data_IF_663328319594
#
_entry.id   IF_663328319594
#
_cell.length_a   1.000
_cell.length_b   1.000
_cell.length_c   1.000
_cell.angle_alpha   90.00
_cell.angle_beta   90.00
_cell.angle_gamma   90.00
#
_symmetry.space_group_name_H-M   'P 1'
#
loop_
_entity.id
_entity.type
_entity.pdbx_description
1 polymer ?
#
# COMPACT_ATOMS: atom_id res chain seq x y z
N UNK A 1 42.96 -10.13 -3.53
CA UNK A 1 43.28 -10.36 -2.50
C UNK A 1 42.16 -11.71 -1.83
N UNK A 2 41.05 -10.89 -1.57
CA UNK A 2 40.00 -11.96 -0.97
C UNK A 2 39.69 -13.47 -2.56
N UNK A 3 39.58 -12.67 -3.42
CA UNK A 3 39.85 -14.31 -4.97
C UNK A 3 40.57 -14.92 -4.65
N UNK A 4 42.16 -14.43 -4.41
CA UNK A 4 43.25 -14.83 -3.96
C UNK A 4 43.54 -16.08 -3.02
N UNK A 5 42.50 -15.78 -2.02
CA UNK A 5 42.66 -16.30 -0.61
C UNK A 5 41.63 -17.25 -0.75
N UNK A 6 40.55 -17.34 -1.64
CA UNK A 6 39.54 -17.92 -2.40
C UNK A 6 40.30 -19.21 -3.37
N UNK A 7 41.02 -19.04 -3.81
CA UNK A 7 42.01 -19.94 -4.53
C UNK A 7 42.40 -21.14 -4.47
N UNK A 8 43.50 -20.46 -3.09
CA UNK A 8 44.48 -20.98 -2.51
C UNK A 8 43.80 -22.08 -1.25
N UNK A 9 42.51 -21.67 -0.82
CA UNK A 9 41.81 -22.19 0.28
C UNK A 9 39.79 -22.11 -0.21
N UNK A 10 39.69 -22.70 -0.51
CA UNK A 10 38.14 -23.16 -1.39
C UNK A 10 37.27 -23.38 -0.29
N UNK A 11 37.40 -23.50 1.05
CA UNK A 11 36.82 -23.67 2.10
C UNK A 11 37.08 -22.76 3.53
N UNK A 12 37.52 -21.23 2.81
CA UNK A 12 38.48 -20.54 3.59
C UNK A 12 36.76 -19.27 3.75
N UNK A 13 35.43 -19.41 4.77
CA UNK A 13 34.25 -19.09 5.17
C UNK A 13 35.01 -17.56 4.84
N UNK A 14 36.02 -16.86 6.14
CA UNK A 14 35.89 -15.56 5.87
C UNK A 14 36.42 -14.89 4.72
N UNK A 15 36.84 -15.70 4.01
CA UNK A 15 37.31 -14.74 2.89
C UNK A 15 35.90 -14.57 1.86
N UNK A 16 34.88 -15.01 1.75
CA UNK A 16 33.99 -15.35 0.99
C UNK A 16 33.16 -14.59 1.52
N UNK A 17 32.28 -14.38 3.15
CA UNK A 17 32.30 -13.35 3.86
C UNK A 17 32.30 -11.87 3.63
N UNK A 18 33.92 -12.02 3.66
CA UNK A 18 34.54 -10.83 3.18
C UNK A 18 34.68 -9.99 2.20
N UNK A 19 34.41 -11.16 1.20
CA UNK A 19 34.45 -10.78 -0.54
C UNK A 19 32.86 -10.04 -1.00
N UNK A 20 31.64 -10.88 -0.16
CA UNK A 20 30.14 -10.62 -0.50
C UNK A 20 29.88 -9.01 0.34
N UNK A 21 30.86 -9.21 1.35
CA UNK A 21 30.32 -7.48 2.21
C UNK A 21 30.72 -6.49 0.95
N UNK A 22 32.24 -6.54 0.50
CA UNK A 22 32.68 -5.55 -0.96
C UNK A 22 31.89 -5.80 -1.89
N UNK A 23 31.33 -6.55 -2.01
CA UNK A 23 31.05 -6.82 -3.46
C UNK A 23 29.17 -6.82 -3.54
N UNK A 24 28.39 -6.65 -2.19
CA UNK A 24 27.35 -6.43 -1.82
C UNK A 24 26.20 -5.16 -2.79
N UNK A 25 26.95 -4.24 -2.84
CA UNK A 25 26.45 -3.39 -3.30
C UNK A 25 27.10 -3.13 -4.68
N UNK A 26 27.78 -3.10 -4.98
CA UNK A 26 28.90 -2.54 -6.04
C UNK A 26 28.75 -3.87 -7.67
N UNK A 27 28.10 -5.31 -7.26
CA UNK A 27 28.29 -6.46 -7.76
C UNK A 27 27.55 -7.55 -7.12
N UNK A 28 26.36 -7.40 -6.54
CA UNK A 28 26.16 -8.23 -5.70
C UNK A 28 25.42 -9.73 -6.51
N UNK A 29 25.57 -9.92 -7.82
CA UNK A 29 25.43 -11.24 -8.63
C UNK A 29 26.66 -11.74 -7.89
N UNK A 30 27.78 -11.12 -8.69
CA UNK A 30 29.02 -12.24 -7.94
C UNK A 30 29.11 -12.38 -6.71
N UNK A 31 28.77 -11.28 -5.88
CA UNK A 31 28.65 -11.50 -4.43
C UNK A 31 27.95 -13.29 -3.91
N UNK A 32 26.84 -13.06 -4.50
CA UNK A 32 26.13 -14.48 -4.71
C UNK A 32 26.21 -15.49 -4.93
N UNK A 33 26.93 -15.34 -6.29
CA UNK A 33 27.86 -16.55 -6.89
C UNK A 33 28.81 -17.27 -5.76
N UNK A 34 29.89 -16.00 -5.09
CA UNK A 34 30.92 -16.66 -4.46
C UNK A 34 29.98 -17.33 -3.20
N UNK A 35 28.97 -16.74 -2.82
CA UNK A 35 28.72 -17.26 -1.83
C UNK A 35 27.81 -18.64 -1.58
N UNK A 36 26.77 -19.14 -3.02
CA UNK A 36 26.77 -20.54 -3.47
C UNK A 36 27.68 -21.18 -3.87
N UNK A 37 29.22 -20.92 -4.14
CA UNK A 37 29.79 -21.57 -4.37
C UNK A 37 30.34 -22.44 -3.00
N UNK A 38 30.04 -21.70 -1.73
CA UNK A 38 30.83 -22.00 -0.70
C UNK A 38 29.41 -22.78 0.35
N UNK A 39 28.22 -22.54 -0.12
CA UNK A 39 27.07 -22.85 0.42
C UNK A 39 27.18 -24.53 -0.45
N UNK A 40 27.52 -25.05 -1.27
CA UNK A 40 27.43 -26.14 -2.03
C UNK A 40 28.79 -26.92 -1.24
N UNK A 41 29.85 -26.18 -1.02
CA UNK A 41 31.19 -26.98 0.32
C UNK A 41 30.54 -27.18 0.97
N UNK A 42 29.64 -26.29 1.80
CA UNK A 42 29.46 -25.98 3.49
C UNK A 42 27.86 -25.70 3.85
N UNK A 43 26.56 -27.01 3.31
CA UNK A 43 25.83 -26.97 3.55
C UNK A 43 24.98 -26.21 4.46
N UNK A 44 25.54 -26.67 5.76
CA UNK A 44 25.17 -26.06 7.09
C UNK A 44 25.64 -24.86 7.70
N UNK A 45 26.23 -24.23 6.91
CA UNK A 45 26.90 -22.36 7.15
C UNK A 45 25.93 -21.81 7.26
N UNK A 46 25.49 -21.94 8.36
CA UNK A 46 24.28 -20.26 9.01
C UNK A 46 25.08 -19.16 8.60
N UNK A 47 26.23 -18.46 8.67
CA UNK A 47 26.79 -17.09 7.99
C UNK A 47 26.47 -17.20 6.90
N UNK A 48 26.70 -18.18 6.39
CA UNK A 48 26.51 -18.46 4.12
C UNK A 48 25.11 -18.03 4.26
N UNK A 49 23.97 -18.30 4.73
CA UNK A 49 22.85 -17.97 4.55
C UNK A 49 22.24 -16.80 5.39
N UNK A 50 22.82 -16.29 6.38
CA UNK A 50 22.37 -14.99 6.86
C UNK A 50 23.38 -13.68 5.86
N UNK A 51 24.39 -14.26 5.16
CA UNK A 51 24.98 -12.67 4.25
C UNK A 51 23.95 -13.32 2.89
N UNK A 52 23.70 -13.91 2.12
CA UNK A 52 22.71 -14.26 1.46
C UNK A 52 21.39 -13.53 1.57
N UNK A 53 20.83 -14.01 2.88
CA UNK A 53 19.55 -12.96 3.07
C UNK A 53 19.69 -11.42 3.18
N UNK A 54 21.00 -11.14 3.79
CA UNK A 54 20.90 -9.51 3.70
C UNK A 54 21.01 -9.18 2.25
N UNK A 55 21.87 -9.78 1.27
CA UNK A 55 21.93 -9.09 -0.37
C UNK A 55 20.74 -9.71 -0.94
N UNK A 56 19.48 -10.87 -0.25
CA UNK A 56 18.52 -10.83 -1.08
C UNK A 56 17.71 -9.46 -0.65
N UNK A 57 17.62 -8.76 0.95
CA UNK A 57 16.61 -8.09 0.92
C UNK A 57 17.25 -6.65 0.33
N UNK A 58 19.02 -6.72 0.55
CA UNK A 58 19.05 -5.23 0.10
C UNK A 58 18.69 -5.26 -1.57
N UNK A 59 18.13 -6.32 -2.79
CA UNK A 59 17.83 -6.27 -3.33
C UNK A 59 16.68 -6.28 -3.70
N UNK A 60 15.41 -6.14 -2.94
CA UNK A 60 14.04 -6.33 -2.63
C UNK A 60 14.05 -7.67 -3.51
N UNK A 61 14.42 -8.75 -3.31
CA UNK A 61 14.28 -9.85 -3.47
C UNK A 61 13.46 -10.59 -2.42
N UNK A 62 12.67 -10.28 -1.63
CA UNK A 62 11.83 -10.81 -0.63
C UNK A 62 11.97 -12.43 -0.24
N UNK A 63 11.52 -13.09 -1.51
CA UNK A 63 11.29 -14.46 -1.44
C UNK A 63 12.16 -15.25 -0.90
N UNK A 64 13.52 -14.67 -1.72
CA UNK A 64 14.59 -15.59 -1.51
C UNK A 64 15.49 -15.20 -0.01
N UNK A 65 15.22 -14.07 0.45
CA UNK A 65 15.40 -13.12 1.82
C UNK A 65 14.94 -14.23 2.75
N UNK A 66 13.61 -14.52 2.69
CA UNK A 66 13.19 -14.88 3.66
C UNK A 66 13.19 -16.83 4.12
N UNK A 67 13.52 -16.92 2.25
CA UNK A 67 14.09 -18.29 2.57
C UNK A 67 15.50 -18.79 3.03
N UNK A 68 16.28 -17.84 2.90
CA UNK A 68 17.37 -17.71 3.95
C UNK A 68 17.69 -17.62 4.89
N UNK A 69 16.33 -16.47 5.53
CA UNK A 69 16.87 -15.92 7.17
C UNK A 69 15.90 -17.13 7.39
N UNK A 70 14.82 -18.02 7.09
CA UNK A 70 14.46 -19.55 7.85
C UNK A 70 15.40 -20.34 7.90
N UNK A 71 16.83 -20.41 7.44
CA UNK A 71 17.75 -21.30 7.61
C UNK A 71 18.34 -21.23 8.90
N UNK A 72 18.38 -19.86 9.40
CA UNK A 72 19.34 -19.41 10.69
C UNK A 72 18.50 -18.27 11.29
N UNK A 73 17.39 -17.80 11.10
CA UNK A 73 16.76 -16.60 11.97
C UNK A 73 16.40 -17.43 13.21
N UNK A 74 15.68 -18.56 13.55
CA UNK A 74 15.25 -19.50 14.61
C UNK A 74 16.07 -20.12 15.23
N UNK A 75 17.16 -20.05 14.98
CA UNK A 75 18.85 -20.66 15.43
C UNK A 75 19.28 -20.06 16.70
N UNK A 76 20.14 -20.05 17.33
CA UNK A 76 20.99 -19.92 18.36
C UNK A 76 21.91 -18.51 17.84
N UNK A 77 22.22 -18.41 16.72
CA UNK A 77 23.37 -17.92 15.85
C UNK A 77 22.47 -16.45 15.57
N UNK A 78 21.02 -15.99 15.35
CA UNK A 78 20.33 -15.12 15.29
C UNK A 78 20.50 -13.71 15.90
N UNK A 79 20.34 -12.67 15.95
CA UNK A 79 20.41 -11.56 16.31
C UNK A 79 18.49 -11.09 16.32
N UNK A 80 18.10 -10.23 17.45
CA UNK A 80 16.71 -9.99 16.97
C UNK A 80 16.60 -8.91 16.06
N UNK A 81 17.74 -8.54 15.35
CA UNK A 81 17.53 -8.08 13.93
C UNK A 81 17.62 -8.70 13.10
N UNK A 82 18.00 -10.26 12.97
CA UNK A 82 18.13 -10.51 11.90
C UNK A 82 16.39 -11.36 11.89
N UNK A 83 15.71 -11.73 13.07
CA UNK A 83 14.10 -11.55 13.31
C UNK A 83 13.25 -10.70 12.88
N UNK A 84 13.83 -9.59 12.87
CA UNK A 84 13.16 -8.32 12.57
C UNK A 84 13.01 -8.23 10.92
N UNK A 85 14.33 -8.38 10.63
CA UNK A 85 14.30 -8.51 8.57
C UNK A 85 13.63 -9.61 8.06
N UNK A 86 13.76 -10.78 8.86
CA UNK A 86 12.85 -11.96 8.44
C UNK A 86 11.65 -11.90 8.45
N UNK A 87 11.20 -11.22 9.52
CA UNK A 87 9.38 -11.10 9.46
C UNK A 87 9.41 -9.89 8.30
N UNK A 88 9.72 -8.85 8.45
CA UNK A 88 9.83 -8.22 6.96
C UNK A 88 9.97 -8.64 5.54
N UNK A 89 10.77 -9.31 5.64
CA UNK A 89 10.92 -9.74 4.44
C UNK A 89 9.49 -10.64 4.37
N UNK A 90 8.76 -11.88 4.92
CA UNK A 90 7.82 -12.35 4.77
C UNK A 90 6.51 -11.88 4.74
N UNK A 91 6.26 -10.39 5.41
CA UNK A 91 5.59 -9.50 5.11
C UNK A 91 5.65 -8.82 3.54
N UNK A 92 6.76 -8.29 3.24
CA UNK A 92 6.89 -7.59 1.94
C UNK A 92 6.85 -9.13 0.48
N UNK A 93 6.96 -10.39 1.04
CA UNK A 93 6.64 -11.12 0.59
C UNK A 93 4.76 -11.59 0.53
N UNK A 94 4.40 -10.84 1.10
CA UNK A 94 3.00 -11.50 1.32
C UNK A 94 2.59 -12.28 2.38
N UNK A 95 3.51 -13.23 2.43
CA UNK A 95 3.44 -14.13 3.88
C UNK A 95 2.77 -14.14 5.31
N UNK A 96 1.71 -13.48 5.23
CA UNK A 96 1.54 -12.47 6.28
C UNK A 96 1.36 -13.19 7.84
N UNK A 97 1.03 -14.40 7.67
CA UNK A 97 0.78 -15.29 8.43
C UNK A 97 2.14 -15.85 9.09
N UNK A 98 2.75 -16.25 8.35
CA UNK A 98 4.29 -16.45 8.94
C UNK A 98 5.00 -15.19 9.50
N UNK A 99 5.01 -14.05 8.67
CA UNK A 99 5.34 -12.71 9.64
C UNK A 99 5.07 -12.31 10.51
N UNK A 100 3.92 -13.05 10.97
CA UNK A 100 3.11 -12.83 11.97
C UNK A 100 3.54 -13.79 13.32
N UNK A 101 3.57 -14.76 12.92
CA UNK A 101 4.13 -16.09 13.55
C UNK A 101 5.78 -15.54 14.09
N UNK A 102 6.61 -15.09 13.13
CA UNK A 102 7.85 -14.32 13.51
C UNK A 102 7.58 -13.27 14.43
N UNK A 103 7.28 -12.48 13.90
CA UNK A 103 7.12 -11.44 14.63
C UNK A 103 6.19 -11.44 16.44
N UNK A 104 5.41 -12.16 16.82
CA UNK A 104 4.72 -12.70 17.95
C UNK A 104 6.39 -13.81 18.54
N UNK A 105 6.75 -14.50 17.96
CA UNK A 105 8.07 -14.27 18.64
C UNK A 105 8.95 -13.57 19.38
N UNK A 106 9.14 -12.86 18.57
CA UNK A 106 9.72 -11.76 18.69
C UNK A 106 8.66 -10.94 20.28
N UNK A 107 7.86 -10.63 20.02
CA UNK A 107 7.20 -10.02 20.88
C UNK A 107 7.31 -10.65 22.25
N UNK A 108 6.87 -12.67 22.43
CA UNK A 108 7.21 -13.30 23.51
C UNK A 108 8.32 -12.61 24.76
N UNK A 109 9.71 -12.27 23.88
CA UNK A 109 10.63 -11.66 24.37
C UNK A 109 11.07 -10.12 24.92
N UNK A 110 10.50 -9.38 23.89
CA UNK A 110 9.77 -8.12 24.15
C UNK A 110 8.88 -7.43 23.41
N UNK A 111 7.94 -7.59 24.52
CA UNK A 111 6.41 -7.00 24.09
C UNK A 111 6.43 -5.85 23.61
N UNK A 112 7.04 -4.72 24.26
CA UNK A 112 7.20 -3.11 23.71
C UNK A 112 8.00 -3.11 22.34
N UNK A 113 8.59 -3.77 21.64
CA UNK A 113 9.54 -3.85 20.70
C UNK A 113 8.20 -3.17 19.44
N UNK A 114 9.30 -1.79 18.88
CA UNK A 114 8.68 -1.06 17.97
C UNK A 114 7.99 -1.49 16.47
N UNK A 115 9.47 -2.60 16.29
CA UNK A 115 9.37 -3.18 14.72
C UNK A 115 8.42 -4.34 14.95
N UNK A 116 8.19 -5.30 15.61
CA UNK A 116 7.57 -6.51 15.70
C UNK A 116 6.06 -6.00 16.12
N UNK A 117 5.48 -5.06 16.97
CA UNK A 117 4.57 -4.38 17.41
C UNK A 117 3.67 -4.10 15.76
N UNK A 118 4.45 -2.89 15.25
CA UNK A 118 4.04 -2.48 14.05
C UNK A 118 3.99 -3.57 13.20
N UNK A 119 4.73 -4.52 12.44
CA UNK A 119 4.25 -5.94 11.82
C UNK A 119 3.29 -6.79 12.12
N UNK A 120 2.79 -7.01 13.66
CA UNK A 120 1.80 -7.01 14.37
C UNK A 120 0.38 -6.33 13.85
N UNK A 121 0.37 -5.43 13.71
CA UNK A 121 -0.53 -4.13 12.93
C UNK A 121 -0.84 -4.25 11.79
N UNK A 122 0.35 -4.09 10.91
CA UNK A 122 0.09 -4.11 9.55
C UNK A 122 -0.63 -5.88 9.22
N UNK A 123 0.12 -6.90 9.51
CA UNK A 123 -0.25 -8.56 9.46
C UNK A 123 -2.03 -8.60 9.60
N UNK A 124 -1.86 -8.37 11.04
CA UNK A 124 -3.68 -8.37 11.39
C UNK A 124 -4.17 -7.43 10.23
N UNK A 125 -3.79 -6.51 9.87
CA UNK A 125 -4.84 -5.51 9.35
C UNK A 125 -4.95 -6.60 7.99
N UNK A 126 -3.69 -6.73 7.29
CA UNK A 126 -4.14 -7.85 5.58
C UNK A 126 -5.12 -8.94 6.05
N UNK A 127 -4.62 -9.66 6.83
CA UNK A 127 -5.60 -10.84 7.45
C UNK A 127 -6.90 -10.75 8.23
N UNK A 128 -7.65 -9.17 7.67
CA UNK A 128 -8.99 -8.67 8.38
C UNK A 128 -9.51 -8.79 9.84
N UNK A 129 -7.84 -9.68 10.62
CA UNK A 129 -8.33 -9.75 11.99
C UNK A 129 -7.90 -7.97 12.65
N UNK A 130 -9.32 -7.37 12.73
CA UNK A 130 -9.32 -6.27 12.63
C UNK A 130 -9.54 -6.03 14.74
N UNK A 131 -9.38 -6.71 15.01
CA UNK A 131 -9.58 -6.80 16.74
C UNK A 131 -8.31 -6.59 16.95
N UNK A 132 -7.52 -7.92 16.62
CA UNK A 132 -6.03 -7.36 17.11
C UNK A 132 -5.19 -6.45 16.39
N UNK A 133 -5.71 -6.34 15.07
CA UNK A 133 -4.84 -5.36 14.70
C UNK A 133 -4.99 -3.81 15.24
N UNK A 134 -6.29 -3.77 16.07
CA UNK A 134 -6.73 -2.40 17.14
C UNK A 134 -5.84 -2.71 18.35
N UNK A 135 -6.18 -4.18 18.84
CA UNK A 135 -4.60 -4.17 19.82
C UNK A 135 -3.40 -3.74 19.27
N UNK A 136 -2.74 -4.18 18.26
CA UNK A 136 -1.71 -4.04 17.90
C UNK A 136 -1.06 -2.50 17.59
N UNK A 137 -2.26 -1.79 16.90
CA UNK A 137 -1.97 -0.33 17.07
C UNK A 137 -1.76 0.29 18.47
N UNK A 138 -2.76 0.19 19.22
CA UNK A 138 -2.75 0.74 20.67
C UNK A 138 -1.27 0.62 21.23
N UNK A 139 -1.02 -0.26 21.52
CA UNK A 139 0.06 -0.60 21.70
C UNK A 139 1.67 -0.25 20.76
N UNK A 140 0.92 -0.40 19.31
CA UNK A 140 2.57 -0.13 18.92
C UNK A 140 2.61 1.50 18.99
N UNK A 141 1.80 2.67 18.70
CA UNK A 141 1.32 4.18 19.02
C UNK A 141 1.62 4.68 20.29
N UNK A 142 1.15 3.61 21.64
CA UNK A 142 1.30 4.54 22.81
C UNK A 142 1.73 3.59 23.82
N UNK A 143 2.29 2.33 23.27
CA UNK A 143 3.18 1.28 24.42
C UNK A 143 4.43 1.12 24.06
N UNK A 144 4.87 1.47 23.03
CA UNK A 144 6.38 1.12 22.78
C UNK A 144 7.49 1.88 22.81
N UNK A 145 8.71 1.59 22.87
CA UNK A 145 9.91 2.58 22.90
C UNK A 145 10.47 2.79 22.32
N UNK A 146 10.60 4.17 21.96
CA UNK A 146 11.29 5.13 20.64
C UNK A 146 11.02 4.52 18.81
N UNK A 147 9.65 4.59 18.90
CA UNK A 147 9.17 3.93 17.79
C UNK A 147 9.42 5.63 17.00
N UNK A 148 9.92 5.38 15.61
CA UNK A 148 10.12 6.34 14.62
C UNK A 148 9.19 5.99 13.60
N UNK A 149 7.85 7.12 13.84
CA UNK A 149 6.73 6.47 13.12
C UNK A 149 6.97 6.69 11.86
N UNK A 150 6.68 6.53 10.57
CA UNK A 150 6.46 6.18 8.68
C UNK A 150 5.36 6.40 8.89
N UNK A 151 5.08 7.03 7.24
CA UNK A 151 3.65 7.32 6.65
C UNK A 151 3.23 6.29 6.25
N UNK A 152 3.91 5.17 5.91
CA UNK A 152 3.17 3.57 6.31
C UNK A 152 2.28 3.19 7.66
N UNK A 153 2.78 3.72 8.65
CA UNK A 153 2.59 3.11 10.19
C UNK A 153 0.70 3.81 10.08
N UNK A 154 0.95 5.19 9.57
CA UNK A 154 -0.39 5.97 9.47
C UNK A 154 -1.27 5.41 8.83
N UNK A 155 -0.80 5.03 7.15
CA UNK A 155 -1.45 4.81 6.22
C UNK A 155 -1.83 3.10 6.80
N UNK A 156 -1.45 2.55 7.53
CA UNK A 156 -2.02 1.23 7.74
C UNK A 156 -2.88 1.32 8.68
N UNK A 157 -3.01 2.72 9.50
CA UNK A 157 -3.78 2.20 10.47
C UNK A 157 -5.21 2.80 10.38
N UNK A 158 -4.90 3.68 8.83
CA UNK A 158 -6.21 4.37 8.32
C UNK A 158 -7.00 3.63 7.57
N UNK A 159 -6.10 2.53 7.35
CA UNK A 159 -6.86 1.23 6.38
C UNK A 159 -7.35 0.19 7.12
N UNK A 160 -6.74 -0.12 8.41
CA UNK A 160 -8.00 -0.80 9.44
C UNK A 160 -8.95 0.36 10.04
N UNK A 161 -9.16 1.57 10.26
CA UNK A 161 -10.11 2.62 10.46
C UNK A 161 -10.72 2.46 9.65
N UNK A 162 -10.73 2.74 8.61
CA UNK A 162 -11.76 2.32 6.99
C UNK A 162 -12.34 0.97 7.08
N UNK A 163 -11.70 -0.13 7.41
CA UNK A 163 -12.20 -1.27 6.98
C UNK A 163 -13.25 -1.46 8.31
N UNK A 164 -12.92 -0.85 9.38
CA UNK A 164 -13.76 -0.58 10.41
C UNK A 164 -14.83 0.40 10.63
N UNK A 165 -15.13 1.19 9.68
CA UNK A 165 -16.47 2.04 8.93
C UNK A 165 -15.94 3.18 9.64
N UNK A 166 -14.37 3.66 11.09
CA UNK A 166 -14.71 5.04 11.68
C UNK A 166 -13.94 5.42 10.80
N UNK A 167 -14.39 6.41 9.56
CA UNK A 167 -13.95 7.01 8.40
C UNK A 167 -13.31 7.96 8.85
N UNK A 168 -13.84 8.68 9.57
CA UNK A 168 -13.16 10.31 10.17
C UNK A 168 -11.95 9.85 11.15
N UNK A 169 -11.44 8.82 12.51
CA UNK A 169 -10.50 8.33 12.17
C UNK A 169 -9.60 8.12 11.60
N UNK A 170 -9.97 7.34 10.39
CA UNK A 170 -8.96 7.12 9.36
C UNK A 170 -8.57 8.54 8.34
N UNK A 171 -8.99 9.32 7.95
CA UNK A 171 -9.07 10.50 7.63
C UNK A 171 -7.94 11.28 8.31
N UNK A 172 -8.03 11.34 9.69
CA UNK A 172 -6.79 11.81 10.14
C UNK A 172 -5.39 11.06 10.13
N UNK A 173 -5.71 10.06 10.56
CA UNK A 173 -4.34 9.28 10.24
C UNK A 173 -3.67 9.35 8.54
N UNK A 174 -4.81 9.41 7.67
CA UNK A 174 -4.03 9.33 6.29
C UNK A 174 -3.79 11.06 6.27
N UNK A 175 -3.94 11.98 6.74
CA UNK A 175 -3.34 13.01 7.05
C UNK A 175 -1.84 13.31 7.61
N UNK A 176 -1.78 12.61 8.70
CA UNK A 176 -1.02 12.46 9.52
C UNK A 176 0.28 11.79 8.32
N UNK A 177 -0.17 10.47 7.24
CA UNK A 177 0.53 9.73 6.56
C UNK A 177 1.31 10.96 5.85
N UNK A 178 0.03 11.86 5.07
CA UNK A 178 0.68 12.77 4.08
C UNK A 178 1.44 14.20 4.62
N UNK A 179 1.63 14.42 6.01
CA UNK A 179 2.38 15.14 6.89
C UNK A 179 3.53 14.63 6.64
N UNK A 180 4.12 13.37 6.42
CA UNK A 180 5.34 12.68 7.12
C UNK A 180 6.05 12.09 5.43
N UNK A 181 4.90 12.00 4.45
CA UNK A 181 5.45 11.74 2.81
C UNK A 181 4.38 12.88 2.23
N UNK A 182 4.81 13.81 2.04
CA UNK A 182 3.84 15.06 1.59
C UNK A 182 4.06 14.44 -0.45
N UNK A 183 4.95 13.36 -0.68
CA UNK A 183 5.01 13.71 -2.11
C UNK A 183 4.30 12.04 -2.63
N UNK A 184 3.74 11.32 -1.65
CA UNK A 184 2.87 10.18 -1.59
C UNK A 184 1.65 10.71 -1.42
N UNK A 185 1.04 11.24 -3.01
CA UNK A 185 0.12 11.86 -3.98
C UNK A 185 -1.09 10.49 -3.38
N UNK A 186 -0.78 9.06 -3.36
CA UNK A 186 -1.66 8.31 -3.36
C UNK A 186 -2.66 8.47 -2.18
N UNK A 187 -1.97 8.76 -0.95
CA UNK A 187 -2.57 9.28 0.03
C UNK A 187 -4.14 10.02 0.32
N UNK A 188 -3.83 11.39 -1.00
CA UNK A 188 -5.45 11.79 -1.15
C UNK A 188 -6.42 10.95 -1.82
N UNK A 189 -5.78 9.82 -2.49
CA UNK A 189 -6.85 8.68 -3.04
C UNK A 189 -7.96 8.37 -1.89
N UNK A 190 -6.79 7.97 -1.01
CA UNK A 190 -7.16 7.18 0.48
C UNK A 190 -8.47 8.03 1.11
N UNK A 191 -8.08 9.49 1.42
CA UNK A 191 -8.60 10.38 1.75
C UNK A 191 -10.05 10.70 1.05
N UNK A 192 -9.81 10.40 -0.60
CA UNK A 192 -11.17 10.65 -1.02
C UNK A 192 -12.20 9.53 -0.73
N UNK A 193 -11.65 8.38 -0.88
CA UNK A 193 -12.48 7.05 -0.55
C UNK A 193 -13.04 7.11 0.70
N UNK A 194 -12.24 7.29 1.86
CA UNK A 194 -13.15 7.22 2.93
C UNK A 194 -14.17 8.75 2.99
N UNK A 195 -13.74 9.49 2.58
CA UNK A 195 -14.83 10.68 2.66
C UNK A 195 -16.04 10.49 1.71
N UNK A 196 -15.94 9.32 0.33
CA UNK A 196 -16.82 9.26 -0.13
C UNK A 196 -18.00 8.16 0.65
N UNK A 197 -17.17 7.36 1.54
CA UNK A 197 -18.02 5.96 2.34
C UNK A 197 -18.63 6.71 3.46
N UNK A 198 -18.32 7.96 3.79
CA UNK A 198 -19.15 9.00 4.45
C UNK A 198 -20.10 9.41 3.92
N UNK A 199 -20.04 9.77 2.51
CA UNK A 199 -20.81 10.37 1.72
C UNK A 199 -20.64 12.06 1.82
N UNK A 200 -19.45 12.20 2.56
CA UNK A 200 -19.18 13.63 2.23
C UNK A 200 -18.20 13.88 0.61
N UNK A 201 -19.19 13.90 -0.14
CA UNK A 201 -18.47 13.87 -1.74
C UNK A 201 -17.25 15.71 -1.68
N UNK A 202 -18.09 16.04 -1.25
CA UNK A 202 -17.40 18.21 -1.14
C UNK A 202 -16.28 17.52 -0.82
N UNK A 203 -16.05 16.70 0.11
CA UNK A 203 -14.36 16.97 0.70
C UNK A 203 -13.92 15.51 -0.17
N UNK A 204 -14.44 14.56 -0.38
CA UNK A 204 -14.15 13.42 -1.75
C UNK A 204 -13.25 13.92 -2.68
N UNK A 205 -14.64 15.38 -3.39
CA UNK A 205 -13.84 15.95 -4.78
C UNK A 205 -12.86 16.45 -4.93
N UNK A 206 -12.81 16.98 -3.48
CA UNK A 206 -11.21 17.88 -2.76
C UNK A 206 -10.29 17.24 -2.96
N UNK A 207 -9.99 16.20 -1.94
CA UNK A 207 -8.95 15.22 -1.76
C UNK A 207 -8.78 14.33 -3.39
N UNK A 208 -9.67 14.04 -4.27
CA UNK A 208 -9.37 13.42 -5.53
C UNK A 208 -8.30 14.24 -6.37
N UNK A 209 -9.42 15.51 -6.32
CA UNK A 209 -8.74 16.61 -7.04
C UNK A 209 -7.03 16.89 -7.01
N UNK A 210 -6.77 16.89 -5.82
CA UNK A 210 -5.32 17.12 -5.57
C UNK A 210 -4.97 15.75 -5.93
N UNK A 211 -5.30 14.38 -5.79
CA UNK A 211 -4.82 13.19 -6.45
C UNK A 211 -4.32 13.23 -7.98
N UNK A 212 -6.07 13.57 -8.50
CA UNK A 212 -5.42 13.34 -9.84
C UNK A 212 -4.42 14.87 -10.37
N UNK A 213 -4.89 15.75 -10.16
CA UNK A 213 -3.85 17.16 -10.28
C UNK A 213 -2.35 16.58 -10.40
N UNK A 214 -2.03 15.90 -9.09
CA UNK A 214 -0.53 15.90 -8.71
C UNK A 214 0.06 14.44 -10.01
N UNK A 215 -0.56 13.95 -10.80
CA UNK A 215 -0.38 12.71 -11.90
C UNK A 215 -0.13 13.70 -12.99
N UNK A 216 1.28 13.12 -13.80
CA UNK A 216 1.82 13.28 -14.96
C UNK A 216 0.23 13.57 -16.29
N UNK A 217 0.21 14.04 -16.83
CA UNK A 217 -1.06 13.81 -17.90
C UNK A 217 -1.24 12.39 -18.42
N UNK A 218 -0.15 11.91 -18.80
CA UNK A 218 0.13 10.78 -19.56
C UNK A 218 -0.22 9.58 -18.24
N UNK A 219 -0.65 9.57 -17.00
CA UNK A 219 -1.03 8.94 -15.93
C UNK A 219 -2.63 9.14 -16.04
N UNK A 220 -3.01 9.79 -16.17
CA UNK A 220 -4.82 10.87 -16.28
C UNK A 220 -5.43 10.48 -17.32
N UNK A 221 -5.59 8.81 -17.02
CA UNK A 221 -6.30 7.91 -17.26
C UNK A 221 -7.83 8.03 -17.50
N UNK A 222 -8.85 7.60 -18.57
CA UNK A 222 -10.31 7.68 -18.78
C UNK A 222 -10.57 7.43 -17.23
N UNK A 223 -10.40 5.97 -16.73
CA UNK A 223 -10.64 5.40 -15.54
C UNK A 223 -10.35 6.36 -15.07
N UNK A 224 -8.85 7.01 -14.27
CA UNK A 224 -8.86 7.84 -13.51
C UNK A 224 -10.21 9.23 -13.44
N UNK A 225 -10.61 9.43 -14.50
CA UNK A 225 -11.91 10.26 -14.85
C UNK A 225 -13.16 10.02 -14.38
N UNK A 226 -13.46 8.39 -14.58
CA UNK A 226 -14.91 8.04 -14.84
C UNK A 226 -14.87 8.20 -13.23
N UNK A 227 -13.85 7.44 -12.15
CA UNK A 227 -13.88 8.12 -10.81
C UNK A 227 -14.29 9.30 -10.60
N UNK A 228 -13.80 10.46 -11.10
CA UNK A 228 -13.83 11.09 -10.92
C UNK A 228 -15.64 11.92 -11.23
N UNK A 229 -15.84 11.54 -12.13
CA UNK A 229 -17.37 11.65 -12.87
C UNK A 229 -18.18 10.75 -11.74
N UNK A 230 -18.33 9.78 -11.07
CA UNK A 230 -19.15 9.23 -10.19
C UNK A 230 -18.96 9.62 -8.94
N UNK A 231 -18.08 10.58 -8.50
CA UNK A 231 -17.88 11.27 -7.39
C UNK A 231 -18.74 12.36 -7.38
N UNK A 232 -18.83 13.10 -8.82
CA UNK A 232 -19.62 14.29 -9.15
C UNK A 232 -21.12 13.87 -8.98
N UNK A 233 -21.55 12.25 -9.55
CA UNK A 233 -22.71 11.99 -9.57
C UNK A 233 -23.42 11.56 -8.12
N UNK A 234 -22.08 10.97 -7.68
CA UNK A 234 -22.71 10.72 -5.94
C UNK A 234 -23.11 11.84 -5.12
N UNK A 235 -22.41 13.14 -5.31
CA UNK A 235 -22.39 14.36 -4.96
C UNK A 235 -23.54 14.50 -5.17
N UNK A 236 -24.48 14.60 -6.52
CA UNK A 236 -25.73 14.92 -7.11
C UNK A 236 -26.76 14.21 -6.27
N UNK A 237 -26.48 13.11 -6.88
CA UNK A 237 -27.44 11.99 -6.18
C UNK A 237 -27.61 11.82 -4.96
N UNK A 238 -27.01 11.85 -3.76
CA UNK A 238 -26.98 11.74 -2.39
C UNK A 238 -28.28 12.02 -1.85
N UNK A 239 -28.81 10.95 -1.14
CA UNK A 239 -30.02 11.16 -0.58
C UNK A 239 -30.14 11.76 0.64
N UNK A 240 -31.20 12.54 0.58
CA UNK A 240 -31.86 13.94 1.39
C UNK A 240 -30.39 14.12 2.41
N UNK A 241 -29.95 15.06 2.51
CA UNK A 241 -29.02 15.61 3.64
C UNK A 241 -29.08 17.01 3.72
N UNK A 242 -29.00 17.48 4.94
CA UNK A 242 -29.57 18.76 5.16
C UNK A 242 -28.47 19.65 5.11
N UNK A 243 -26.85 18.84 4.09
CA UNK A 243 -25.35 19.58 3.80
C UNK A 243 -25.47 19.91 2.34
N UNK A 244 -26.59 19.05 1.32
CA UNK A 244 -26.27 20.36 -0.05
C UNK A 244 -27.66 21.00 -0.45
N UNK A 245 -27.59 21.79 -1.13
CA UNK A 245 -28.78 22.21 -2.13
C UNK A 245 -29.24 22.35 -3.33
N UNK A 246 -30.50 22.20 -3.74
CA UNK A 246 -30.90 21.64 -5.00
C UNK A 246 -29.84 22.33 -6.23
N UNK A 247 -29.49 23.49 -5.68
CA UNK A 247 -28.48 24.52 -6.83
C UNK A 247 -27.34 23.70 -6.80
N UNK A 248 -26.48 22.88 -5.62
CA UNK A 248 -25.11 22.87 -5.48
C UNK A 248 -25.25 20.78 -6.44
N UNK A 249 -26.35 20.42 -5.99
CA UNK A 249 -26.91 18.95 -6.64
C UNK A 249 -27.08 19.31 -8.27
N UNK A 250 -28.04 20.38 -9.17
CA UNK A 250 -27.43 20.42 -9.90
C UNK A 250 -26.49 20.70 -10.58
N UNK A 251 -25.77 21.70 -9.76
CA UNK A 251 -24.15 21.97 -10.16
C UNK A 251 -23.26 20.59 -10.27
N UNK A 252 -23.43 19.44 -9.37
CA UNK A 252 -22.56 18.48 -9.12
C UNK A 252 -22.90 17.45 -10.36
N UNK A 253 -24.40 17.19 -10.67
CA UNK A 253 -25.01 16.35 -12.19
C UNK A 253 -24.18 17.35 -12.95
N UNK A 254 -24.38 18.23 -12.92
CA UNK A 254 -23.77 19.06 -14.68
C UNK A 254 -22.35 18.74 -14.72
N UNK A 255 -21.52 18.71 -13.17
CA UNK A 255 -20.09 18.68 -13.45
C UNK A 255 -20.09 17.14 -14.03
N UNK A 256 -20.91 15.91 -13.26
CA UNK A 256 -20.61 14.39 -13.49
C UNK A 256 -20.94 14.51 -15.19
N UNK A 257 -21.91 15.21 -16.10
CA UNK A 257 -22.17 15.05 -17.34
C UNK A 257 -21.12 15.91 -18.15
N UNK A 258 -20.27 16.76 -17.92
CA UNK A 258 -19.39 17.41 -18.77
C UNK A 258 -17.78 16.43 -18.10
N UNK A 259 -17.32 15.59 -17.13
CA UNK A 259 -16.76 14.41 -17.20
C UNK A 259 -16.97 13.32 -18.30
N UNK A 260 -18.15 12.78 -17.65
CA UNK A 260 -18.59 11.67 -18.75
C UNK A 260 -18.39 12.10 -20.29
N UNK A 261 -18.85 13.46 -20.31
CA UNK A 261 -18.70 13.71 -22.19
C UNK A 261 -17.27 13.69 -22.64
N UNK A 262 -16.30 14.08 -21.67
CA UNK A 262 -14.83 14.24 -22.14
C UNK A 262 -14.67 12.55 -22.37
N UNK A 263 -15.24 11.91 -21.46
CA UNK A 263 -14.76 10.47 -21.89
C UNK A 263 -15.49 9.47 -22.81
N UNK A 264 -16.86 9.73 -23.63
CA UNK A 264 -17.63 9.54 -24.54
C UNK A 264 -16.60 10.09 -25.22
N UNK A 265 -15.98 11.29 -25.84
CA UNK A 265 -15.02 11.73 -27.09
C UNK A 265 -13.76 11.27 -27.08
N UNK A 266 -13.14 10.93 -26.01
CA UNK A 266 -11.71 9.86 -26.02
C UNK A 266 -12.77 8.44 -26.41
N UNK A 267 -13.47 7.66 -26.05
CA UNK A 267 -13.76 6.74 -26.07
C UNK A 267 -14.67 6.00 -27.02
N UNK A 268 -15.39 6.76 -27.99
CA UNK A 268 -16.33 7.06 -28.84
C UNK A 268 -16.96 5.34 -29.59
N UNK A 269 -16.26 4.51 -29.32
CA UNK A 269 -16.98 3.18 -29.30
C UNK A 269 -17.37 2.52 -27.43
N UNK A 270 -17.41 2.88 -26.77
CA UNK A 270 -17.53 2.81 -25.18
C UNK A 270 -19.12 3.22 -25.66
N UNK A 271 -19.46 2.33 -24.88
CA UNK A 271 -21.16 3.07 -24.33
C UNK A 271 -21.03 4.15 -22.82
N UNK A 272 -19.73 3.48 -22.19
CA UNK A 272 -19.94 3.82 -20.60
C UNK A 272 -19.79 5.35 -21.03
N UNK A 273 -19.63 6.42 -21.14
CA UNK A 273 -19.32 7.47 -21.68
C UNK A 273 -20.67 8.29 -21.56
N UNK A 274 -21.57 7.84 -22.84
CA UNK A 274 -23.08 7.99 -22.96
C UNK A 274 -23.74 7.84 -21.86
N UNK A 275 -23.73 6.13 -21.41
CA UNK A 275 -24.29 5.57 -20.28
C UNK A 275 -24.28 6.43 -19.23
N UNK A 276 -23.23 6.59 -18.82
CA UNK A 276 -23.27 7.98 -17.27
C UNK A 276 -23.74 9.26 -17.41
N UNK A 277 -23.48 9.81 -18.33
CA UNK A 277 -24.18 10.85 -19.09
C UNK A 277 -25.54 11.00 -18.80
N UNK A 278 -26.89 9.70 -19.86
CA UNK A 278 -27.78 9.53 -19.24
C UNK A 278 -27.89 9.73 -18.10
N UNK A 279 -27.57 8.85 -16.78
CA UNK A 279 -28.10 8.83 -15.63
C UNK A 279 -27.73 10.27 -14.84
N UNK A 280 -26.69 11.06 -15.40
CA UNK A 280 -26.75 12.00 -14.61
C UNK A 280 -27.69 13.23 -15.00
N UNK A 281 -28.01 13.12 -16.34
CA UNK A 281 -29.42 14.00 -17.39
C UNK A 281 -30.94 13.42 -16.72
N UNK A 282 -30.94 12.38 -16.40
CA UNK A 282 -31.71 11.43 -15.79
C UNK A 282 -32.29 12.11 -14.06
N UNK A 283 -30.94 12.22 -13.37
CA UNK A 283 -31.10 12.79 -12.22
C UNK A 283 -31.29 14.60 -12.42
N UNK A 284 -31.27 14.69 -13.54
CA UNK A 284 -30.97 16.53 -13.15
C UNK A 284 -32.36 16.61 -14.05
N UNK A 285 -33.02 15.60 -14.45
CA UNK A 285 -34.79 15.79 -15.03
C UNK A 285 -35.40 14.34 -14.21
N UNK A 286 -35.87 14.09 -13.04
CA UNK A 286 -36.20 13.01 -12.26
C UNK A 286 -37.57 13.05 -13.39
N UNK A 287 -38.51 14.21 -13.39
CA UNK A 287 -40.10 13.71 -13.74
C UNK A 287 -40.19 13.70 -14.93
N UNK A 288 -38.97 14.03 -15.96
CA UNK A 288 -38.71 13.52 -17.49
C UNK A 288 -39.26 14.43 -18.51
N UNK A 289 -39.71 15.67 -17.85
CA UNK A 289 -40.21 16.56 -18.49
C UNK A 289 -39.68 17.32 -19.27
N UNK A 290 -38.23 17.35 -19.32
CA UNK A 290 -37.50 18.12 -20.20
C UNK A 290 -36.75 17.33 -21.39
N UNK A 291 -36.59 15.50 -21.04
CA UNK A 291 -36.47 14.68 -21.86
C UNK A 291 -34.48 14.64 -21.85
N UNK A 292 -33.90 15.01 -20.72
CA UNK A 292 -32.99 15.45 -20.86
C UNK A 292 -31.62 13.82 -20.82
N UNK A 293 -32.24 12.67 -20.66
CA UNK A 293 -31.76 11.84 -20.50
C UNK A 293 -31.56 11.48 -21.94
N UNK A 294 -32.59 11.07 -22.95
CA UNK A 294 -32.96 10.34 -23.73
C UNK A 294 -32.04 10.43 -24.88
N UNK A 295 -31.76 11.76 -25.64
CA UNK A 295 -30.12 11.59 -26.72
C UNK A 295 -29.21 10.81 -26.01
N UNK A 296 -29.26 10.24 -24.67
CA UNK A 296 -27.49 9.46 -24.36
C UNK A 296 -28.11 8.09 -24.83
N UNK A 297 -29.15 7.64 -23.80
CA UNK A 297 -29.79 6.48 -24.04
C UNK A 297 -30.09 5.68 -25.40
N UNK A 298 -30.41 6.85 -26.12
CA UNK A 298 -31.05 6.29 -28.05
C UNK A 298 -29.27 6.23 -28.72
N UNK A 299 -27.98 6.69 -27.86
CA UNK A 299 -26.89 6.53 -28.70
C UNK A 299 -25.95 5.00 -28.07
N UNK A 300 -26.82 4.43 -27.28
CA UNK A 300 -26.34 3.59 -25.79
C UNK A 300 -27.32 1.76 -26.45
N UNK A 301 -28.31 2.69 -27.41
CA UNK A 301 -29.14 1.36 -27.63
C UNK A 301 -28.66 0.65 -29.27
#
# INVERSE_FOLDING_TARGET
>A
KYEEAIYFNPRCVAAYLKFADIYKMANSSLAIEKLNQLKALQPSNTGVDKKLAEIYYLKNDFSKAADAYSRFAMGPVATEEDLVKYAFALFLNHDFEKSLEVANMGLQKNPRHAAFNRLAMYNYTDLKRFDEAMKAADIFFNETDKADYSYLDYMYYGHLLEDLKKYDEAVIQYEKAVQLDPSNTNLYKNISAAYERKNDYKKAISAYQKYYASLDKEKQTPDLQFQFGRLYYGAGTQSDSLTITVEERKQALASADSVFQAIAVAAPDSYLGNFWRARANSALDPETTLGLAKPFYEEVA
#
